data_IF_637205644417
#
_entry.id   IF_637205644417
#
_cell.length_a   1.000
_cell.length_b   1.000
_cell.length_c   1.000
_cell.angle_alpha   90.00
_cell.angle_beta   90.00
_cell.angle_gamma   90.00
#
_symmetry.space_group_name_H-M   'P 1'
#
loop_
_entity.id
_entity.type
_entity.pdbx_description
1 polymer ?
#
# COMPACT_ATOMS: atom_id res chain seq x y z
N UNK A 1 9.97 -3.82 -10.70
CA UNK A 1 9.75 -5.27 -11.58
C UNK A 1 8.45 -4.93 -12.40
N UNK A 2 7.79 -3.93 -12.32
CA UNK A 2 6.53 -3.55 -13.39
C UNK A 2 7.64 -3.32 -14.80
N UNK A 3 8.41 -2.53 -14.29
CA UNK A 3 9.11 -1.80 -15.93
C UNK A 3 10.16 -2.95 -16.57
N UNK A 4 10.46 -4.28 -15.80
CA UNK A 4 11.12 -5.10 -16.63
C UNK A 4 10.07 -6.33 -16.98
N UNK A 5 9.24 -6.39 -16.49
CA UNK A 5 7.73 -7.08 -17.06
C UNK A 5 7.63 -6.59 -18.23
N UNK A 6 7.57 -4.87 -18.88
CA UNK A 6 6.51 -4.17 -19.81
C UNK A 6 8.29 -4.51 -20.85
N UNK A 7 9.37 -4.63 -20.18
CA UNK A 7 10.49 -4.57 -21.23
C UNK A 7 10.66 -5.99 -22.22
N UNK A 8 10.17 -7.12 -21.20
CA UNK A 8 10.03 -8.51 -21.72
C UNK A 8 9.05 -8.72 -22.94
N UNK A 9 7.69 -8.10 -22.57
CA UNK A 9 6.16 -7.77 -23.36
C UNK A 9 6.72 -7.24 -24.80
N UNK A 10 7.68 -6.10 -24.71
CA UNK A 10 8.26 -5.60 -25.86
C UNK A 10 8.94 -6.19 -26.68
N UNK A 11 9.93 -7.46 -25.93
CA UNK A 11 10.98 -7.70 -26.54
C UNK A 11 10.43 -9.17 -27.22
N UNK A 12 9.03 -9.60 -26.58
CA UNK A 12 8.78 -10.84 -26.92
C UNK A 12 7.92 -10.21 -28.35
N UNK A 13 7.58 -9.04 -28.41
CA UNK A 13 6.58 -8.43 -29.07
C UNK A 13 7.16 -8.44 -30.74
N UNK A 14 8.40 -7.74 -30.41
CA UNK A 14 9.25 -7.43 -31.53
C UNK A 14 9.76 -9.06 -32.04
N UNK A 15 10.12 -9.99 -31.28
CA UNK A 15 10.56 -11.39 -31.59
C UNK A 15 9.07 -12.02 -32.46
N UNK A 16 7.98 -11.66 -32.19
CA UNK A 16 7.07 -12.02 -33.30
C UNK A 16 6.85 -11.73 -34.31
N UNK A 17 6.83 -10.35 -34.04
CA UNK A 17 7.17 -9.72 -35.59
C UNK A 17 8.30 -9.96 -36.74
N UNK A 18 9.69 -10.33 -36.21
CA UNK A 18 10.36 -10.74 -37.00
C UNK A 18 10.31 -12.08 -37.31
N UNK A 19 9.71 -12.85 -36.40
CA UNK A 19 9.15 -14.66 -37.03
C UNK A 19 8.12 -14.26 -37.68
N UNK A 20 7.08 -13.14 -37.74
CA UNK A 20 5.97 -13.15 -39.21
C UNK A 20 6.72 -12.70 -40.44
N UNK A 21 7.35 -11.78 -40.33
CA UNK A 21 8.25 -11.14 -41.28
C UNK A 21 8.74 -12.49 -42.27
N UNK A 22 10.04 -13.31 -41.40
CA UNK A 22 10.31 -14.11 -42.03
C UNK A 22 9.84 -15.45 -42.36
N UNK A 23 8.29 -15.66 -41.83
CA UNK A 23 7.65 -16.93 -42.40
C UNK A 23 6.92 -16.23 -43.60
N UNK A 24 6.69 -15.10 -43.61
CA UNK A 24 6.03 -14.08 -45.32
C UNK A 24 7.34 -14.31 -46.28
N UNK A 25 8.41 -13.79 -45.64
CA UNK A 25 9.72 -13.92 -46.94
C UNK A 25 9.97 -15.54 -46.83
N UNK A 26 9.26 -16.36 -46.86
CA UNK A 26 9.76 -17.91 -46.69
C UNK A 26 11.37 -18.42 -46.42
N UNK A 27 11.97 -16.94 -45.08
CA UNK A 27 12.92 -18.05 -44.68
C UNK A 27 12.83 -18.57 -43.34
N UNK A 28 11.21 -18.47 -43.17
CA UNK A 28 11.24 -20.05 -41.76
C UNK A 28 9.57 -20.55 -42.51
N UNK A 29 9.80 -22.27 -41.96
CA UNK A 29 8.91 -22.82 -41.94
C UNK A 29 7.10 -22.70 -41.64
N UNK A 30 6.47 -22.81 -42.03
CA UNK A 30 5.08 -22.11 -41.45
C UNK A 30 4.62 -23.08 -40.10
N UNK A 31 5.06 -23.89 -40.00
CA UNK A 31 5.18 -24.78 -38.34
C UNK A 31 5.59 -24.59 -37.51
N UNK A 32 7.16 -23.99 -38.01
CA UNK A 32 8.08 -23.09 -36.99
C UNK A 32 7.54 -22.05 -36.20
N UNK A 33 7.08 -21.50 -37.36
CA UNK A 33 6.28 -19.85 -37.37
C UNK A 33 4.98 -20.22 -36.30
N UNK A 34 3.93 -21.20 -36.34
CA UNK A 34 3.14 -22.12 -35.17
C UNK A 34 3.33 -21.96 -34.22
N UNK A 35 4.65 -22.78 -34.30
CA UNK A 35 5.16 -22.98 -32.59
C UNK A 35 5.81 -21.62 -31.93
N UNK A 36 6.76 -20.75 -32.87
CA UNK A 36 6.75 -19.49 -32.01
C UNK A 36 5.52 -18.48 -31.48
N UNK A 37 4.76 -18.39 -32.41
CA UNK A 37 3.51 -17.75 -32.48
C UNK A 37 2.87 -18.23 -31.30
N UNK A 38 2.34 -19.60 -31.29
CA UNK A 38 1.90 -20.21 -29.35
C UNK A 38 3.23 -19.88 -28.51
N UNK A 39 4.37 -20.16 -28.71
CA UNK A 39 5.48 -19.89 -27.11
C UNK A 39 5.30 -18.43 -26.77
N UNK A 40 5.37 -17.55 -28.14
CA UNK A 40 5.29 -15.93 -27.62
C UNK A 40 4.06 -15.46 -26.93
N UNK A 41 2.78 -15.68 -27.54
CA UNK A 41 2.02 -15.15 -27.53
C UNK A 41 1.31 -15.73 -26.17
N UNK A 42 1.55 -17.19 -25.64
CA UNK A 42 1.14 -17.51 -24.12
C UNK A 42 2.10 -16.86 -22.93
N UNK A 43 3.28 -16.60 -23.48
CA UNK A 43 4.28 -15.95 -22.51
C UNK A 43 3.94 -14.36 -22.76
N UNK A 44 3.60 -13.48 -23.19
CA UNK A 44 2.58 -12.30 -23.38
C UNK A 44 1.53 -12.07 -22.49
N UNK A 45 0.58 -13.06 -22.82
CA UNK A 45 -0.56 -13.32 -22.01
C UNK A 45 -0.70 -13.51 -20.66
N UNK A 46 0.94 -14.20 -20.51
CA UNK A 46 0.91 -14.32 -18.95
C UNK A 46 1.56 -13.33 -18.22
N UNK A 47 2.56 -12.36 -18.75
CA UNK A 47 2.89 -11.48 -18.23
C UNK A 47 2.26 -9.85 -18.02
N UNK A 48 0.96 -9.82 -18.94
CA UNK A 48 -0.19 -9.35 -19.12
C UNK A 48 -0.91 -9.57 -17.76
N UNK A 49 -1.47 -10.94 -17.34
CA UNK A 49 -2.28 -11.17 -16.31
C UNK A 49 -1.42 -10.27 -15.15
N UNK A 50 0.01 -11.11 -14.92
CA UNK A 50 1.31 -10.36 -13.88
C UNK A 50 0.95 -9.23 -13.64
N UNK A 51 0.84 -8.30 -14.50
CA UNK A 51 1.11 -6.77 -14.72
C UNK A 51 -0.72 -6.02 -14.21
N UNK A 52 -1.62 -6.58 -14.32
CA UNK A 52 -3.00 -6.65 -13.67
C UNK A 52 -3.17 -7.11 -12.45
N UNK A 53 -2.78 -8.10 -12.22
CA UNK A 53 -2.43 -8.26 -10.75
C UNK A 53 -1.40 -7.30 -9.93
N UNK A 54 -0.52 -7.04 -10.54
CA UNK A 54 0.09 -5.89 -9.57
C UNK A 54 -0.21 -4.57 -9.38
N UNK A 55 -1.36 -4.41 -10.52
CA UNK A 55 -1.40 -3.09 -10.31
C UNK A 55 -3.06 -3.01 -9.59
N UNK A 56 -4.07 -4.50 -9.42
CA UNK A 56 -4.81 -4.17 -8.48
C UNK A 56 -4.52 -4.30 -6.98
N UNK A 57 -3.58 -5.42 -6.72
CA UNK A 57 -2.41 -4.85 -5.12
C UNK A 57 -2.29 -3.81 -4.92
N UNK A 58 -1.58 -2.79 -6.04
CA UNK A 58 -1.01 -1.40 -6.10
C UNK A 58 -2.56 -0.64 -5.52
N UNK A 59 -3.95 -1.05 -6.40
CA UNK A 59 -5.08 0.18 -5.72
C UNK A 59 -5.59 -0.44 -4.10
N UNK A 60 -5.66 -1.50 -4.10
CA UNK A 60 -6.02 -1.91 -2.65
C UNK A 60 -5.16 -1.69 -1.87
N UNK A 61 -3.75 -1.79 -1.76
CA UNK A 61 -3.27 -0.60 -0.95
C UNK A 61 -3.52 0.74 -0.79
N UNK A 62 -3.78 1.14 -1.72
CA UNK A 62 -3.75 2.15 -2.13
C UNK A 62 -5.18 2.81 -0.87
N UNK A 63 -6.11 2.27 -1.42
CA UNK A 63 -7.46 2.21 -0.95
C UNK A 63 -7.78 2.11 0.66
N UNK A 64 -6.77 0.72 0.91
CA UNK A 64 -6.45 0.46 2.47
C UNK A 64 -5.88 1.90 3.41
N UNK A 65 -4.82 2.23 2.69
CA UNK A 65 -3.92 3.36 2.83
C UNK A 65 -5.32 4.26 3.71
N UNK A 66 -5.51 5.37 2.38
CA UNK A 66 -6.87 6.23 2.37
C UNK A 66 -8.03 5.67 3.44
N UNK A 67 -8.16 4.97 3.49
CA UNK A 67 -9.16 4.40 4.53
C UNK A 67 -9.06 4.20 6.26
N UNK A 68 -7.51 3.84 6.32
CA UNK A 68 -6.74 4.34 7.84
C UNK A 68 -6.23 5.55 8.17
N UNK A 69 -6.12 6.28 7.22
CA UNK A 69 -5.55 7.45 7.20
C UNK A 69 -7.14 8.36 7.81
N UNK A 70 -8.39 8.14 7.14
CA UNK A 70 -9.86 8.89 7.44
C UNK A 70 -10.06 8.38 8.66
N UNK A 71 -10.12 7.01 8.90
CA UNK A 71 -10.20 6.80 10.02
C UNK A 71 -9.29 7.07 11.14
N UNK A 72 -8.06 7.42 10.96
CA UNK A 72 -7.16 7.74 12.38
C UNK A 72 -7.17 9.33 12.31
N UNK A 73 -7.40 10.09 11.36
CA UNK A 73 -8.10 11.43 11.49
C UNK A 73 -9.22 12.29 11.88
N UNK A 74 -9.99 11.33 12.01
CA UNK A 74 -11.51 11.23 12.99
C UNK A 74 -11.73 10.18 13.90
N UNK A 75 -10.23 9.81 15.03
CA UNK A 75 -10.29 8.81 16.03
C UNK A 75 -10.86 9.50 16.76
N UNK A 76 -10.98 10.73 17.19
CA UNK A 76 -11.60 11.37 18.40
C UNK A 76 -12.87 11.33 18.39
N UNK A 77 -13.71 11.92 17.44
CA UNK A 77 -15.10 11.51 16.78
C UNK A 77 -15.25 10.43 17.05
N UNK A 78 -14.86 9.07 16.60
CA UNK A 78 -15.16 7.77 16.56
C UNK A 78 -14.96 7.45 17.73
N UNK A 79 -13.66 8.17 18.47
CA UNK A 79 -14.08 7.11 20.18
C UNK A 79 -14.88 8.06 21.22
N UNK A 80 -15.82 9.34 20.69
CA UNK A 80 -16.25 9.82 21.54
C UNK A 80 -18.16 9.42 21.19
N UNK A 81 -18.03 8.99 19.87
CA UNK A 81 -19.57 8.40 19.21
C UNK A 81 -19.35 7.61 19.34
N UNK A 82 -18.44 6.08 19.22
CA UNK A 82 -18.65 5.08 19.38
C UNK A 82 -19.36 4.39 20.31
N UNK A 83 -19.41 3.10 20.25
CA UNK A 83 -20.55 1.93 21.50
C UNK A 83 -18.87 1.61 22.17
N UNK A 84 -18.86 0.90 23.55
CA UNK A 84 -17.91 0.24 23.69
C UNK A 84 -17.53 -0.35 23.49
N UNK A 85 -17.56 -1.28 22.44
CA UNK A 85 -15.88 -2.36 21.59
C UNK A 85 -15.69 -1.76 20.83
N UNK A 86 -15.79 -0.40 20.20
CA UNK A 86 -15.82 0.45 19.03
C UNK A 86 -14.40 1.17 19.99
N UNK A 87 -14.79 1.62 21.15
CA UNK A 87 -13.82 2.31 21.99
C UNK A 87 -12.08 1.62 22.90
N UNK A 88 -13.10 0.15 23.02
CA UNK A 88 -12.46 -0.31 23.54
C UNK A 88 -10.98 -0.80 23.00
N UNK A 89 -11.37 -1.35 21.48
CA UNK A 89 -10.23 -1.34 20.37
C UNK A 89 -9.66 -0.33 19.79
N UNK A 90 -10.19 1.58 19.82
CA UNK A 90 -9.28 2.67 20.07
C UNK A 90 -8.39 2.54 20.96
N UNK A 91 -8.95 1.98 22.58
CA UNK A 91 -7.70 2.34 23.31
C UNK A 91 -6.57 1.19 23.06
N UNK A 92 -6.92 -0.38 23.27
CA UNK A 92 -6.22 -1.44 22.81
C UNK A 92 -5.32 -0.77 21.55
N UNK A 93 -5.67 -0.34 20.51
CA UNK A 93 -4.48 -0.03 19.20
C UNK A 93 -3.31 1.28 19.86
N UNK A 94 -3.83 1.97 20.67
CA UNK A 94 -3.17 2.82 21.05
C UNK A 94 -2.23 2.27 22.56
N UNK A 95 -2.76 1.77 23.19
CA UNK A 95 -1.97 0.96 24.16
C UNK A 95 -1.81 -0.35 24.26
N UNK A 96 -0.61 -0.96 23.30
CA UNK A 96 -0.97 -2.58 22.57
C UNK A 96 -0.35 -3.64 24.18
N UNK A 97 -0.31 -3.06 25.39
CA UNK A 97 -0.39 -4.34 26.43
C UNK A 97 -1.32 -3.96 27.41
N UNK A 98 -1.23 -4.69 28.18
CA UNK A 98 -2.33 -5.10 29.24
C UNK A 98 -2.25 -4.20 30.22
N UNK A 99 -3.33 -3.19 30.73
CA UNK A 99 -2.91 -2.35 32.14
C UNK A 99 -2.31 -3.38 33.30
N UNK A 100 -1.50 -2.91 33.89
CA UNK A 100 -1.36 -3.64 35.23
C UNK A 100 -1.37 -2.38 36.21
N UNK A 101 -2.38 -3.21 36.86
CA UNK A 101 -2.43 -2.53 38.32
C UNK A 101 -1.92 -3.42 39.89
N UNK A 102 -1.14 -2.92 40.23
CA UNK A 102 -0.16 -3.29 41.46
C UNK A 102 -0.95 -3.18 42.75
N UNK A 103 -2.22 -3.15 42.76
CA UNK A 103 -2.82 -2.36 43.89
C UNK A 103 -3.35 -0.99 44.51
N UNK A 104 -2.29 -0.15 44.19
CA UNK A 104 -2.14 0.79 44.40
C UNK A 104 -1.48 2.13 43.43
N UNK A 105 -1.48 1.73 42.35
CA UNK A 105 -1.52 2.37 41.37
C UNK A 105 -1.87 1.62 39.80
N UNK A 106 -2.31 1.96 38.57
CA UNK A 106 -2.37 2.07 37.10
C UNK A 106 -1.06 2.51 36.96
N UNK A 107 -0.27 1.36 35.84
CA UNK A 107 0.89 1.97 35.33
C UNK A 107 0.05 1.65 33.64
N UNK A 108 -0.01 2.83 33.02
CA UNK A 108 -0.32 3.32 31.68
C UNK A 108 0.85 2.95 30.60
N UNK A 109 0.55 1.63 30.19
CA UNK A 109 1.79 1.19 29.55
C UNK A 109 2.49 2.02 28.25
N UNK A 110 3.33 1.07 27.61
CA UNK A 110 3.84 1.91 26.73
C UNK A 110 2.89 2.09 25.69
N UNK A 111 3.08 3.31 24.86
CA UNK A 111 1.99 3.87 23.74
C UNK A 111 3.06 3.69 22.45
N UNK A 112 1.54 3.03 21.39
CA UNK A 112 1.95 2.42 20.32
C UNK A 112 3.12 3.85 19.37
N UNK A 113 3.86 3.20 19.25
CA UNK A 113 4.81 4.82 18.44
C UNK A 113 4.13 5.03 17.45
N UNK A 114 3.45 4.68 16.68
CA UNK A 114 2.82 5.49 15.41
C UNK A 114 1.99 6.25 16.10
N UNK A 115 1.31 5.90 17.39
CA UNK A 115 0.41 6.71 17.42
C UNK A 115 1.92 8.19 18.79
N UNK A 116 2.72 8.43 18.75
CA UNK A 116 3.73 9.16 19.42
C UNK A 116 4.23 9.80 18.24
N UNK A 117 3.85 9.01 16.79
CA UNK A 117 4.49 9.98 15.76
C UNK A 117 3.77 11.46 15.29
N UNK A 118 1.93 10.79 15.27
CA UNK A 118 0.96 11.43 15.21
C UNK A 118 1.05 12.43 16.38
N UNK A 119 1.43 12.65 17.55
CA UNK A 119 1.68 13.37 18.50
C UNK A 119 2.47 14.13 18.43
N UNK A 120 3.58 14.16 17.93
CA UNK A 120 5.02 14.63 17.69
C UNK A 120 5.01 15.60 16.74
N UNK A 121 4.04 15.68 15.82
CA UNK A 121 3.73 16.72 14.94
C UNK A 121 2.87 17.97 15.34
N UNK A 122 2.23 18.00 16.54
CA UNK A 122 1.28 18.52 17.27
C UNK A 122 2.42 19.57 17.75
N UNK A 123 3.53 19.46 18.57
CA UNK A 123 3.80 20.14 19.48
C UNK A 123 5.26 20.92 18.55
N UNK A 124 5.58 20.63 17.38
CA UNK A 124 5.96 20.77 16.35
C UNK A 124 6.25 22.03 15.55
N UNK A 125 4.21 21.61 15.14
CA UNK A 125 3.50 23.02 14.22
C UNK A 125 2.44 24.39 15.37
N UNK A 126 2.82 23.79 16.47
CA UNK A 126 2.01 24.91 17.24
C UNK A 126 3.23 25.61 17.51
N UNK A 127 3.09 26.99 16.49
CA UNK A 127 4.27 27.89 16.86
C UNK A 127 4.11 28.32 18.47
N UNK A 128 5.74 28.66 18.61
CA UNK A 128 5.71 29.36 20.06
C UNK A 128 4.47 30.24 21.15
N UNK A 129 4.02 29.98 21.61
CA UNK A 129 2.72 30.30 22.44
C UNK A 129 3.83 31.55 22.78
N UNK A 130 3.83 33.05 22.46
CA UNK A 130 4.33 34.20 23.03
C UNK A 130 3.20 34.48 23.95
N UNK A 131 3.43 34.12 25.43
CA UNK A 131 2.94 34.47 26.44
C UNK A 131 2.38 35.69 26.62
N UNK A 132 1.36 36.05 26.62
CA UNK A 132 1.16 37.66 27.48
C UNK A 132 1.39 37.92 28.31
N UNK A 133 2.57 39.04 28.88
CA UNK A 133 2.83 39.50 29.72
C UNK A 133 1.65 40.18 30.47
N UNK A 134 0.77 40.08 31.01
CA UNK A 134 0.06 40.66 31.82
C UNK A 134 0.57 41.80 32.80
N UNK A 135 1.20 43.21 32.49
CA UNK A 135 1.55 43.95 33.33
C UNK A 135 1.06 44.06 34.80
N UNK A 136 0.60 43.51 35.64
CA UNK A 136 0.04 44.39 36.94
C UNK A 136 1.06 45.88 37.18
#
# INVERSE_FOLDING_TARGET
MAANIIKEIDTLNKRYQNALLKNADGEMAGDDFQQVKKLTKGRIEKLEAQLNDLASVGTEIRDLVASTLKKLANIDRRYENGDIEEKRTIISSMFPEFLEFDGTRHRTQKINSAIMLIYQNTSKLQGKKMGQVFLF
#
